data_IF_002306828040
#
_entry.id   IF_002306828040
#
_cell.length_a   1.000
_cell.length_b   1.000
_cell.length_c   1.000
_cell.angle_alpha   90.00
_cell.angle_beta   90.00
_cell.angle_gamma   90.00
#
_symmetry.space_group_name_H-M   'P 1'
#
loop_
_entity.id
_entity.type
_entity.pdbx_description
1 polymer ?
#
# COMPACT_ATOMS: atom_id res chain seq x y z
N UNK A 1 2.10 -1.39 -9.98
CA UNK A 1 2.39 -1.51 -8.46
C UNK A 1 3.69 -0.55 -8.51
N UNK A 2 3.14 0.82 -8.36
CA UNK A 2 4.25 1.61 -8.70
C UNK A 2 5.36 1.59 -7.61
N UNK A 3 7.05 1.89 -7.98
CA UNK A 3 7.60 2.13 -6.87
C UNK A 3 8.11 3.51 -6.68
N UNK A 4 8.39 3.82 -5.16
CA UNK A 4 9.21 4.78 -4.77
C UNK A 4 10.33 4.90 -5.12
N UNK A 5 11.28 5.78 -6.15
CA UNK A 5 11.93 6.07 -6.64
C UNK A 5 12.78 7.01 -5.59
N UNK A 6 13.92 6.73 -4.45
CA UNK A 6 15.30 7.34 -3.88
C UNK A 6 16.08 7.34 -5.22
N UNK A 7 16.24 8.48 -5.64
CA UNK A 7 17.23 8.52 -6.22
C UNK A 7 18.75 9.32 -5.40
N UNK A 8 19.77 8.49 -5.56
CA UNK A 8 21.14 8.75 -5.03
C UNK A 8 22.29 9.57 -6.09
N UNK A 9 22.30 10.55 -5.81
CA UNK A 9 23.51 11.47 -6.94
C UNK A 9 24.88 10.78 -6.84
N UNK A 10 25.46 10.69 -7.83
CA UNK A 10 26.86 10.35 -7.74
C UNK A 10 28.28 11.33 -7.16
N UNK A 11 28.84 11.16 -6.23
CA UNK A 11 29.78 11.98 -5.94
C UNK A 11 31.35 12.28 -7.33
N UNK A 12 31.39 12.94 -7.31
CA UNK A 12 32.34 13.80 -7.81
C UNK A 12 34.11 13.57 -7.33
N UNK A 13 34.68 12.40 -7.68
CA UNK A 13 36.25 12.30 -7.24
C UNK A 13 37.14 13.35 -7.91
N UNK A 14 37.94 13.95 -7.19
CA UNK A 14 38.99 14.84 -7.53
C UNK A 14 39.93 14.21 -6.58
N UNK A 15 41.53 13.96 -7.57
CA UNK A 15 42.02 12.96 -7.17
C UNK A 15 43.51 14.19 -7.38
N UNK A 16 44.71 14.38 -6.19
CA UNK A 16 45.74 14.88 -6.02
C UNK A 16 46.80 14.49 -5.52
N UNK A 17 47.38 13.89 -6.08
CA UNK A 17 48.94 13.40 -5.28
C UNK A 17 49.91 13.96 -4.70
N UNK A 18 50.63 14.20 -3.78
CA UNK A 18 52.00 14.39 -3.45
C UNK A 18 52.36 13.67 -2.02
N UNK A 19 53.49 12.93 -2.25
CA UNK A 19 54.87 13.09 -1.71
C UNK A 19 55.05 12.46 -0.13
N UNK A 20 55.50 10.55 -0.25
CA UNK A 20 56.07 10.32 0.94
C UNK A 20 57.05 11.09 1.38
N UNK A 21 57.40 11.57 2.85
CA UNK A 21 58.67 10.21 3.28
C UNK A 21 58.88 9.99 4.66
N UNK A 22 59.34 9.42 5.08
CA UNK A 22 59.95 8.82 6.37
C UNK A 22 59.43 7.58 7.38
N UNK A 23 60.26 7.46 7.78
CA UNK A 23 60.10 5.95 8.85
C UNK A 23 59.84 6.58 10.61
N UNK A 24 59.08 6.49 11.37
CA UNK A 24 59.75 6.23 12.66
C UNK A 24 58.48 6.66 13.27
N UNK A 25 58.02 6.21 14.51
CA UNK A 25 56.96 6.55 15.86
C UNK A 25 55.48 6.76 15.74
N UNK A 26 54.65 6.15 16.28
CA UNK A 26 53.44 6.80 16.23
C UNK A 26 52.45 5.38 16.55
N UNK A 27 52.35 4.09 16.47
CA UNK A 27 51.74 3.49 16.40
C UNK A 27 50.58 2.97 17.37
N UNK A 28 49.76 4.80 17.99
CA UNK A 28 48.81 4.73 19.54
C UNK A 28 48.10 5.81 18.58
N UNK A 29 47.78 6.53 17.85
CA UNK A 29 46.89 7.71 17.63
C UNK A 29 45.34 7.09 16.51
N UNK A 30 44.94 5.58 16.17
CA UNK A 30 44.18 5.30 15.50
C UNK A 30 43.11 4.94 16.10
N UNK A 31 43.06 4.35 17.52
CA UNK A 31 41.84 3.56 18.15
C UNK A 31 41.33 4.61 18.48
N UNK A 32 40.89 5.97 18.56
CA UNK A 32 40.30 6.91 19.36
C UNK A 32 39.55 7.71 17.94
N UNK A 33 39.81 8.01 17.00
CA UNK A 33 39.06 8.01 15.49
C UNK A 33 38.32 7.13 15.40
N UNK A 34 38.64 5.73 15.20
CA UNK A 34 37.49 4.70 14.86
C UNK A 34 36.30 4.55 15.66
N UNK A 35 36.65 4.39 17.05
CA UNK A 35 35.50 4.53 18.32
C UNK A 35 34.85 5.79 18.22
N UNK A 36 34.92 6.92 17.82
CA UNK A 36 34.33 7.78 17.67
C UNK A 36 33.22 8.17 16.49
N UNK A 37 33.92 7.28 15.24
CA UNK A 37 32.64 7.08 14.11
C UNK A 37 32.24 6.46 14.48
N UNK A 38 32.23 4.87 14.84
CA UNK A 38 31.29 3.96 15.11
C UNK A 38 30.22 4.18 16.46
N UNK A 39 30.50 4.91 17.54
CA UNK A 39 29.89 5.79 18.08
C UNK A 39 28.78 6.93 17.51
N UNK A 40 29.30 7.79 16.38
CA UNK A 40 28.47 8.37 16.07
C UNK A 40 27.19 7.74 14.65
N UNK A 41 27.96 6.52 14.15
CA UNK A 41 27.16 5.48 13.68
C UNK A 41 25.93 5.06 14.59
N UNK A 42 26.39 4.13 15.83
CA UNK A 42 25.51 3.76 17.00
C UNK A 42 24.32 4.92 16.89
N UNK A 43 24.70 5.83 17.28
CA UNK A 43 23.78 6.68 17.68
C UNK A 43 23.06 7.55 16.40
N UNK A 44 23.34 7.27 14.89
CA UNK A 44 22.45 7.71 13.72
C UNK A 44 21.58 6.58 13.69
N UNK A 45 21.51 5.04 13.70
CA UNK A 45 21.00 3.56 13.75
C UNK A 45 20.10 3.82 14.87
N UNK A 46 20.85 4.32 16.15
CA UNK A 46 19.56 4.60 17.57
C UNK A 46 18.13 5.08 17.03
N UNK A 47 18.42 6.54 16.10
CA UNK A 47 18.30 7.68 16.06
C UNK A 47 16.48 6.93 15.26
N UNK A 48 17.49 6.17 13.79
CA UNK A 48 16.75 5.55 13.09
C UNK A 48 15.64 4.36 13.42
N UNK A 49 16.44 3.57 14.53
CA UNK A 49 15.18 2.74 15.47
C UNK A 49 14.12 3.12 15.73
N UNK A 50 14.11 4.51 16.27
CA UNK A 50 13.11 4.95 17.38
C UNK A 50 12.34 5.55 16.48
N UNK A 51 12.90 6.66 15.06
CA UNK A 51 11.84 6.71 13.88
C UNK A 51 11.18 5.36 13.32
N UNK A 52 11.62 4.31 13.38
CA UNK A 52 11.18 3.13 12.90
C UNK A 52 9.90 2.78 13.73
N UNK A 53 9.94 2.85 15.54
CA UNK A 53 9.14 2.14 15.96
C UNK A 53 7.88 3.44 15.77
N UNK A 54 8.44 4.62 15.98
CA UNK A 54 6.97 5.47 15.54
C UNK A 54 6.34 5.21 14.61
N UNK A 55 6.70 4.98 12.84
CA UNK A 55 6.22 4.47 12.39
C UNK A 55 5.62 2.90 12.12
N UNK A 56 6.24 2.54 13.15
CA UNK A 56 5.03 1.08 12.87
C UNK A 56 4.12 1.11 13.58
N UNK A 57 3.87 1.93 15.07
CA UNK A 57 2.23 2.46 15.46
C UNK A 57 1.61 3.35 14.80
N UNK A 58 2.14 4.58 14.00
CA UNK A 58 1.35 5.07 13.54
C UNK A 58 1.01 4.24 12.41
N UNK A 59 1.49 3.01 11.33
CA UNK A 59 0.76 2.33 10.51
C UNK A 59 -0.12 1.31 11.26
N UNK A 60 -0.15 0.70 12.41
CA UNK A 60 -0.69 -0.04 12.62
C UNK A 60 -2.00 0.52 13.29
N UNK A 61 -1.89 1.68 13.96
CA UNK A 61 -3.14 2.67 13.95
C UNK A 61 -4.00 3.03 12.85
N UNK A 62 -3.50 3.30 11.75
CA UNK A 62 -3.62 3.44 11.12
C UNK A 62 -4.66 2.32 10.03
N UNK A 63 -3.66 1.13 9.71
CA UNK A 63 -4.58 -0.07 9.72
C UNK A 63 -5.63 -0.19 10.62
N UNK A 64 -5.75 -0.06 11.81
CA UNK A 64 -6.84 -0.04 12.48
C UNK A 64 -7.90 0.23 12.12
N UNK A 65 -7.92 2.09 12.14
CA UNK A 65 -8.79 3.02 11.58
C UNK A 65 -9.27 1.96 10.47
N UNK A 66 -8.22 2.19 9.06
CA UNK A 66 -9.02 1.86 7.73
C UNK A 66 -10.06 0.65 8.14
N UNK A 67 -9.85 -0.39 8.75
CA UNK A 67 -10.31 -1.49 8.76
C UNK A 67 -11.65 -1.07 9.49
N UNK A 68 -11.81 -0.20 10.40
CA UNK A 68 -13.37 0.64 10.98
C UNK A 68 -14.27 0.79 10.31
N UNK A 69 -13.20 1.64 9.06
CA UNK A 69 -14.25 2.22 8.06
C UNK A 69 -14.54 1.80 7.04
N UNK A 70 -13.68 0.12 6.75
CA UNK A 70 -14.46 -0.52 6.12
C UNK A 70 -15.27 -1.73 6.49
N UNK A 71 -15.67 -1.64 7.78
CA UNK A 71 -16.54 -2.29 8.26
C UNK A 71 -18.00 -1.54 8.15
N UNK A 72 -17.88 -0.11 8.85
CA UNK A 72 -18.78 0.84 8.68
C UNK A 72 -19.52 1.21 6.89
N UNK A 73 -18.53 1.21 5.58
CA UNK A 73 -18.46 0.91 4.38
C UNK A 73 -19.45 -0.34 4.12
N UNK A 74 -18.97 -1.34 4.67
CA UNK A 74 -19.75 -2.87 4.23
C UNK A 74 -21.13 -2.56 5.23
N UNK A 75 -21.50 -1.66 6.40
CA UNK A 75 -22.72 -1.67 7.03
C UNK A 75 -23.92 -1.36 5.73
N UNK A 76 -22.84 0.03 5.34
CA UNK A 76 -23.90 0.82 4.23
C UNK A 76 -24.16 0.19 3.04
N UNK A 77 -23.31 -0.73 2.24
CA UNK A 77 -23.82 -1.37 1.54
C UNK A 77 -24.89 -2.22 1.54
N UNK A 78 -24.96 -2.97 3.16
CA UNK A 78 -26.06 -4.14 3.81
C UNK A 78 -27.20 -3.00 3.83
N UNK A 79 -26.95 -1.57 3.82
CA UNK A 79 -28.44 -0.79 3.71
C UNK A 79 -29.51 -0.71 2.51
N UNK A 80 -27.90 -0.32 1.02
CA UNK A 80 -28.78 -0.32 0.41
C UNK A 80 -29.63 -1.80 -0.37
N UNK A 81 -29.04 -3.35 0.37
CA UNK A 81 -29.69 -4.24 0.33
C UNK A 81 -31.25 -4.55 0.59
N UNK A 82 -31.39 -3.41 1.59
CA UNK A 82 -32.61 -3.60 2.45
C UNK A 82 -34.05 -3.67 1.21
N UNK A 83 -34.97 -3.98 1.82
CA UNK A 83 -36.57 -4.28 0.98
C UNK A 83 -37.33 -2.61 1.16
N UNK A 84 -37.77 -2.33 -0.23
CA UNK A 84 -37.98 -3.11 -1.04
C UNK A 84 -37.16 -3.04 -2.53
N UNK A 85 -36.90 -4.27 -3.11
CA UNK A 85 -36.11 -4.38 -4.50
C UNK A 85 -36.93 -5.60 -5.21
N UNK A 86 -36.60 -4.58 -6.58
CA UNK A 86 -37.66 -5.30 -7.56
C UNK A 86 -36.64 -6.49 -8.30
N UNK A 87 -37.43 -7.40 -8.42
CA UNK A 87 -36.71 -8.87 -9.14
C UNK A 87 -36.27 -8.50 -10.45
N UNK A 88 -35.13 -9.03 -10.99
CA UNK A 88 -35.10 -8.94 -12.46
C UNK A 88 -33.65 -10.43 -13.16
N UNK A 89 -33.86 -10.71 -14.44
CA UNK A 89 -33.01 -11.27 -14.62
C UNK A 89 -31.56 -11.21 -15.08
N UNK A 90 -30.51 -11.48 -14.61
CA UNK A 90 -29.65 -11.67 -15.41
C UNK A 90 -29.26 -11.89 -16.71
N UNK A 91 -29.07 -11.26 -17.90
CA UNK A 91 -28.38 -11.96 -19.35
C UNK A 91 -27.44 -11.91 -19.72
N UNK A 92 -26.21 -10.99 -19.41
CA UNK A 92 -24.74 -11.04 -20.04
C UNK A 92 -23.80 -10.15 -19.44
N UNK A 93 -22.99 -10.43 -18.69
CA UNK A 93 -21.73 -9.27 -17.76
C UNK A 93 -21.09 -8.91 -19.59
N UNK A 94 -21.08 -7.49 -19.89
CA UNK A 94 -20.38 -7.01 -20.41
C UNK A 94 -18.79 -6.50 -19.94
N UNK A 95 -18.25 -6.19 -19.30
CA UNK A 95 -17.76 -6.11 -18.47
C UNK A 95 -17.31 -6.53 -17.00
N UNK A 96 -16.23 -6.46 -16.22
CA UNK A 96 -16.03 -6.63 -15.15
C UNK A 96 -16.58 -6.33 -14.28
N UNK A 97 -17.30 -4.88 -14.07
CA UNK A 97 -18.05 -3.95 -13.23
C UNK A 97 -19.48 -4.17 -13.55
N UNK A 98 -19.50 -4.30 -14.77
CA UNK A 98 -21.09 -4.25 -15.40
C UNK A 98 -21.71 -4.78 -16.25
N UNK A 99 -22.77 -5.09 -16.26
CA UNK A 99 -24.13 -6.35 -16.98
C UNK A 99 -25.16 -5.95 -17.57
N UNK A 100 -25.75 -6.41 -17.84
CA UNK A 100 -26.87 -6.24 -18.55
C UNK A 100 -27.80 -7.03 -18.01
N UNK A 101 -29.19 -6.17 -17.03
CA UNK A 101 -30.13 -7.01 -16.95
C UNK A 101 -31.53 -6.87 -17.44
N UNK A 102 -32.60 -7.81 -17.16
CA UNK A 102 -33.59 -7.54 -17.44
C UNK A 102 -35.09 -7.37 -16.92
N UNK A 103 -35.32 -5.99 -16.90
CA UNK A 103 -36.45 -6.39 -15.08
C UNK A 103 -37.55 -7.53 -15.57
N UNK A 104 -38.48 -7.80 -14.82
CA UNK A 104 -39.93 -8.02 -14.84
C UNK A 104 -40.55 -7.51 -15.60
N UNK A 105 -40.35 -5.79 -15.76
CA UNK A 105 -41.01 -4.90 -16.51
C UNK A 105 -40.48 -5.27 -18.42
N UNK A 106 -39.82 -6.05 -18.78
CA UNK A 106 -39.82 -6.28 -20.07
C UNK A 106 -39.21 -5.30 -20.94
N UNK A 107 -38.08 -4.73 -19.80
CA UNK A 107 -37.01 -3.42 -20.41
C UNK A 107 -35.50 -4.33 -19.71
N UNK A 108 -34.26 -3.75 -20.79
CA UNK A 108 -33.26 -3.90 -20.27
C UNK A 108 -32.26 -2.98 -19.89
N UNK A 109 -31.58 -3.56 -18.99
CA UNK A 109 -31.08 -1.96 -18.22
C UNK A 109 -29.03 -2.65 -18.48
N UNK A 110 -28.21 -1.42 -18.11
CA UNK A 110 -27.23 -1.41 -18.04
C UNK A 110 -26.74 -0.94 -16.79
N UNK A 111 -26.38 -2.18 -16.00
CA UNK A 111 -26.09 -1.42 -14.44
C UNK A 111 -24.85 -2.08 -13.98
N UNK A 112 -24.47 -1.74 -13.25
CA UNK A 112 -22.93 -1.94 -12.33
C UNK A 112 -23.50 -2.70 -11.13
N UNK A 113 -22.72 -3.61 -11.36
CA UNK A 113 -22.65 -5.06 -10.59
C UNK A 113 -21.79 -4.39 -9.39
N UNK A 114 -22.57 -4.78 -7.90
CA UNK A 114 -21.63 -4.66 -6.83
C UNK A 114 -20.86 -5.73 -6.15
N UNK A 115 -19.56 -4.80 -5.83
CA UNK A 115 -18.37 -5.54 -5.54
C UNK A 115 -18.31 -6.63 -4.63
N UNK A 116 -19.60 -6.60 -3.86
CA UNK A 116 -19.43 -7.65 -2.86
C UNK A 116 -19.83 -8.74 -3.68
N UNK A 117 -20.61 -9.11 -4.43
CA UNK A 117 -21.78 -10.34 -5.36
C UNK A 117 -20.56 -11.17 -5.96
N UNK A 118 -20.26 -12.63 -5.40
CA UNK A 118 -19.35 -13.73 -6.36
C UNK A 118 -20.13 -13.51 -8.13
N UNK A 119 -19.59 -13.50 -8.68
CA UNK A 119 -19.26 -13.49 -10.24
C UNK A 119 -19.71 -15.09 -10.47
N UNK A 120 -19.23 -16.29 -10.11
CA UNK A 120 -19.21 -17.40 -10.34
C UNK A 120 -21.16 -18.01 -10.34
N UNK A 121 -21.58 -17.30 -9.05
CA UNK A 121 -23.16 -17.22 -8.73
C UNK A 121 -23.86 -16.82 -10.42
N UNK A 122 -23.06 -15.77 -11.15
CA UNK A 122 -23.75 -14.91 -12.46
C UNK A 122 -23.92 -15.88 -13.20
N UNK A 123 -24.57 -16.82 -13.48
CA UNK A 123 -24.92 -17.38 -14.81
C UNK A 123 -25.86 -16.78 -15.50
N UNK A 124 -25.78 -16.58 -16.81
CA UNK A 124 -26.98 -16.14 -17.89
C UNK A 124 -28.23 -17.02 -17.18
N UNK A 125 -29.27 -16.24 -16.87
CA UNK A 125 -30.80 -16.39 -16.34
C UNK A 125 -31.26 -16.42 -14.87
N UNK A 126 -30.01 -16.10 -13.68
CA UNK A 126 -29.88 -16.14 -13.09
C UNK A 126 -30.53 -14.94 -12.29
N UNK A 127 -31.65 -15.27 -11.70
CA UNK A 127 -32.61 -14.31 -10.66
C UNK A 127 -31.77 -13.30 -9.89
N UNK A 128 -32.09 -11.77 -10.00
CA UNK A 128 -31.12 -10.62 -9.70
C UNK A 128 -32.23 -9.64 -8.51
N UNK A 129 -31.25 -9.34 -7.60
CA UNK A 129 -32.69 -8.04 -7.23
C UNK A 129 -31.80 -6.97 -7.51
N UNK A 130 -32.80 -5.65 -8.13
CA UNK A 130 -32.65 -4.12 -8.88
C UNK A 130 -33.14 -3.15 -7.46
#
# INVERSE_FOLDING_TARGET
>A
MEEIGIIIAPDKEDNSQDSKPTLGSGLVVDDLESTTDLYTKYKKLQRQLEFLAVQEEYIKDEQRNLKKEYLHAQEEVKRIQSVPLVIGQFLEAVDQNTGIVGSTTGSNYYVRILSTIDRELLKPSASVAL
#
